data_IF_840330912317
#
_entry.id   IF_840330912317
#
_cell.length_a   1.000
_cell.length_b   1.000
_cell.length_c   1.000
_cell.angle_alpha   90.00
_cell.angle_beta   90.00
_cell.angle_gamma   90.00
#
_symmetry.space_group_name_H-M   'P 1'
#
loop_
_entity.id
_entity.type
_entity.pdbx_description
1 polymer ?
#
# COMPACT_ATOMS: atom_id res chain seq x y z
N UNK A 1 -16.82 -4.05 -21.43
CA UNK A 1 -16.75 -5.22 -21.50
C UNK A 1 -15.50 -5.90 -21.70
N UNK A 2 -14.76 -5.71 -21.94
CA UNK A 2 -13.18 -5.91 -22.33
C UNK A 2 -12.45 -5.05 -20.93
N UNK A 3 -12.26 -3.88 -20.89
CA UNK A 3 -12.01 -3.39 -19.87
C UNK A 3 -11.55 -3.62 -18.36
N UNK A 4 -12.85 -4.88 -17.98
CA UNK A 4 -12.90 -5.34 -16.70
C UNK A 4 -12.46 -6.61 -16.60
N UNK A 5 -12.21 -7.39 -17.83
CA UNK A 5 -11.28 -8.75 -17.94
C UNK A 5 -9.75 -8.38 -17.92
N UNK A 6 -9.46 -7.45 -18.59
CA UNK A 6 -7.85 -6.72 -18.33
C UNK A 6 -7.98 -7.05 -16.92
N UNK A 7 -8.07 -5.55 -16.11
CA UNK A 7 -7.93 -5.17 -14.76
C UNK A 7 -8.19 -6.29 -13.99
N UNK A 8 -8.82 -7.70 -14.16
CA UNK A 8 -9.25 -8.35 -13.25
C UNK A 8 -8.28 -9.36 -13.48
N UNK A 9 -7.45 -9.94 -15.04
CA UNK A 9 -6.49 -10.76 -14.89
C UNK A 9 -5.41 -10.21 -14.86
N UNK A 10 -4.71 -8.65 -14.60
CA UNK A 10 -3.73 -7.65 -13.94
C UNK A 10 -3.39 -8.04 -12.44
N UNK A 11 -4.80 -7.88 -11.80
CA UNK A 11 -4.92 -8.08 -10.43
C UNK A 11 -4.52 -9.72 -10.06
N UNK A 12 -5.34 -10.69 -10.48
CA UNK A 12 -4.94 -12.00 -10.43
C UNK A 12 -2.88 -11.96 -11.11
N UNK A 13 -2.31 -12.23 -11.57
CA UNK A 13 -1.71 -12.00 -12.34
C UNK A 13 0.08 -11.48 -11.37
N UNK A 14 -0.30 -10.28 -11.07
CA UNK A 14 0.03 -9.64 -9.60
C UNK A 14 -0.05 -9.94 -8.41
N UNK A 15 -0.79 -10.87 -8.23
CA UNK A 15 -1.15 -11.26 -6.94
C UNK A 15 -0.22 -12.95 -6.82
N UNK A 16 -0.65 -13.73 -8.05
CA UNK A 16 0.15 -14.83 -8.21
C UNK A 16 1.68 -14.36 -7.96
N UNK A 17 2.48 -13.14 -8.56
CA UNK A 17 3.52 -13.45 -9.34
C UNK A 17 4.48 -12.35 -7.59
N UNK A 18 3.40 -11.45 -6.80
CA UNK A 18 3.78 -11.16 -5.89
C UNK A 18 3.84 -12.50 -4.42
N UNK A 19 3.27 -13.18 -4.43
CA UNK A 19 2.77 -13.86 -3.86
C UNK A 19 4.30 -15.10 -3.77
N UNK A 20 4.43 -15.68 -5.62
CA UNK A 20 5.76 -16.28 -5.77
C UNK A 20 7.16 -15.59 -5.46
N UNK A 21 7.09 -14.61 -5.80
CA UNK A 21 8.38 -13.69 -4.69
C UNK A 21 8.77 -13.58 -3.79
N UNK A 22 7.57 -13.62 -2.69
CA UNK A 22 7.85 -13.52 -1.64
C UNK A 22 7.70 -14.80 -0.69
N UNK A 23 7.04 -16.14 -1.48
CA UNK A 23 7.07 -17.38 -1.10
C UNK A 23 8.61 -17.55 -1.75
N UNK A 24 9.53 -17.51 -2.65
CA UNK A 24 10.81 -17.53 -2.59
C UNK A 24 12.13 -17.23 -1.89
N UNK A 25 11.54 -16.00 -1.85
CA UNK A 25 12.71 -15.54 -0.56
C UNK A 25 12.57 -16.21 0.77
N UNK A 26 11.67 -16.93 1.52
CA UNK A 26 11.43 -17.73 2.03
C UNK A 26 11.96 -19.01 2.37
N UNK A 27 11.42 -19.73 1.17
CA UNK A 27 12.71 -20.96 0.26
C UNK A 27 14.09 -20.92 0.68
N UNK A 28 14.15 -19.94 0.04
CA UNK A 28 15.82 -19.83 0.13
C UNK A 28 16.39 -19.18 1.61
N UNK A 29 15.82 -18.68 1.90
CA UNK A 29 16.11 -18.28 3.30
C UNK A 29 15.11 -17.75 4.49
N UNK A 30 14.76 -19.23 5.51
CA UNK A 30 13.88 -18.99 6.47
C UNK A 30 13.93 -17.90 7.53
N UNK A 31 15.28 -17.57 7.75
CA UNK A 31 15.46 -16.87 8.93
C UNK A 31 15.00 -15.44 8.55
N UNK A 32 14.54 -15.00 7.32
CA UNK A 32 14.53 -13.56 7.29
C UNK A 32 12.49 -13.61 7.48
N UNK A 33 11.95 -14.78 7.54
CA UNK A 33 10.51 -14.70 8.63
C UNK A 33 10.41 -14.31 9.73
N UNK A 34 11.40 -14.03 10.63
CA UNK A 34 11.94 -13.91 12.12
C UNK A 34 12.60 -12.25 11.89
N UNK A 35 12.58 -11.99 10.27
CA UNK A 35 13.59 -10.26 10.63
C UNK A 35 13.16 -9.68 9.75
N UNK A 36 12.91 -8.54 10.09
CA UNK A 36 12.52 -7.69 9.49
C UNK A 36 12.51 -7.30 7.50
N UNK A 37 11.93 -8.07 6.80
CA UNK A 37 12.14 -8.57 5.35
C UNK A 37 11.60 -7.14 4.51
N UNK A 38 11.99 -6.31 4.49
CA UNK A 38 12.15 -4.87 3.41
C UNK A 38 11.77 -5.69 1.89
N UNK A 39 11.87 -6.83 1.20
CA UNK A 39 11.58 -7.09 -0.07
C UNK A 39 9.79 -7.65 0.08
N UNK A 40 9.56 -7.74 1.01
CA UNK A 40 8.22 -8.51 1.08
C UNK A 40 7.61 -7.29 1.48
N UNK A 41 7.56 -6.34 2.72
CA UNK A 41 7.35 -4.86 2.86
C UNK A 41 6.88 -4.08 1.25
N UNK A 42 7.74 -4.12 0.73
CA UNK A 42 8.16 -3.64 -0.83
C UNK A 42 7.05 -3.81 -1.76
N UNK A 43 7.41 -5.46 -1.82
CA UNK A 43 6.61 -6.22 -2.70
C UNK A 43 5.27 -6.28 -2.41
N UNK A 44 4.61 -6.49 -1.11
CA UNK A 44 3.15 -5.99 -0.92
C UNK A 44 2.39 -5.15 -0.98
N UNK A 45 3.08 -4.09 -0.71
CA UNK A 45 2.45 -2.37 -0.23
C UNK A 45 2.59 -2.47 -1.92
N UNK A 46 3.62 -2.11 -2.60
CA UNK A 46 3.44 -1.64 -3.86
C UNK A 46 2.57 -2.84 -4.91
N UNK A 47 1.97 -4.14 -4.63
CA UNK A 47 0.65 -4.92 -5.46
C UNK A 47 -0.29 -3.82 -4.66
N UNK A 48 -0.78 -3.79 -3.54
CA UNK A 48 -1.59 -3.18 -2.83
C UNK A 48 -2.10 -1.31 -3.49
N UNK A 49 -0.89 -1.12 -3.45
CA UNK A 49 -1.03 0.25 -4.70
C UNK A 49 -1.26 0.35 -6.00
N UNK A 50 -0.96 -0.66 -6.58
CA UNK A 50 -1.12 -0.85 -7.67
C UNK A 50 -2.64 -1.72 -7.95
N UNK A 51 -3.38 -2.60 -6.98
CA UNK A 51 -4.59 -2.58 -6.62
C UNK A 51 -5.71 -1.70 -6.81
N UNK A 52 -4.99 -0.73 -5.81
CA UNK A 52 -5.67 0.16 -5.48
C UNK A 52 -5.95 1.80 -6.52
N UNK A 53 -4.57 1.57 -7.14
CA UNK A 53 -4.85 2.62 -8.40
C UNK A 53 -5.82 2.02 -9.43
N UNK A 54 -5.84 0.75 -9.94
CA UNK A 54 -6.29 -0.23 -10.88
C UNK A 54 -8.24 -0.04 -10.20
N UNK A 55 -8.47 -0.19 -9.47
CA UNK A 55 -9.72 -0.16 -8.67
C UNK A 55 -10.20 1.54 -9.06
N UNK A 56 -9.34 2.84 -8.78
CA UNK A 56 -9.86 4.06 -8.63
C UNK A 56 -10.07 4.12 -10.45
N UNK A 57 -9.10 4.19 -11.29
CA UNK A 57 -9.35 4.11 -13.13
C UNK A 57 -10.54 3.14 -13.51
N UNK A 58 -10.54 2.21 -12.64
CA UNK A 58 -11.51 1.08 -13.56
C UNK A 58 -13.29 1.58 -12.70
N UNK A 59 -13.24 2.67 -11.78
CA UNK A 59 -14.53 2.92 -11.26
C UNK A 59 -14.73 4.43 -11.11
N UNK A 60 -13.71 5.67 -11.69
CA UNK A 60 -13.70 7.13 -11.81
C UNK A 60 -14.55 7.56 -12.39
N UNK A 61 -15.21 6.99 -13.70
CA UNK A 61 -16.82 7.47 -13.71
C UNK A 61 -18.20 6.98 -12.85
N UNK A 62 -17.79 5.74 -12.07
CA UNK A 62 -18.77 4.80 -11.44
C UNK A 62 -19.07 5.98 -9.92
N UNK A 63 -19.90 5.29 -9.45
CA UNK A 63 -19.73 5.42 -7.58
C UNK A 63 -18.99 5.71 -7.01
N UNK A 64 -18.45 6.60 -6.14
CA UNK A 64 -17.13 6.95 -5.50
C UNK A 64 -17.10 6.37 -4.14
N UNK A 65 -17.99 5.10 -4.30
CA UNK A 65 -17.95 4.31 -2.76
C UNK A 65 -16.40 3.75 -2.91
N UNK A 66 -15.95 3.64 -2.06
CA UNK A 66 -14.19 3.22 -1.57
C UNK A 66 -13.15 4.48 -2.06
N UNK A 67 -13.74 5.49 -2.48
CA UNK A 67 -12.76 6.44 -3.00
C UNK A 67 -11.55 7.16 -1.95
N UNK A 68 -12.45 7.44 -0.84
CA UNK A 68 -11.37 8.12 0.32
C UNK A 68 -10.28 7.34 0.57
N UNK A 69 -11.55 5.60 0.81
CA UNK A 69 -9.75 4.80 1.26
C UNK A 69 -9.23 4.52 0.86
N UNK A 70 -9.60 4.67 -0.71
CA UNK A 70 -8.30 3.73 -2.05
C UNK A 70 -6.95 4.95 -2.08
N UNK A 71 -7.57 6.05 -2.21
CA UNK A 71 -6.40 6.99 -2.08
C UNK A 71 -5.59 7.58 -0.77
N UNK A 72 -6.30 7.43 0.51
CA UNK A 72 -5.75 7.21 1.84
C UNK A 72 -5.05 6.13 1.65
N UNK A 73 -5.30 4.78 1.58
CA UNK A 73 -4.15 3.24 1.12
C UNK A 73 -3.15 3.77 0.34
N UNK A 74 -3.32 4.39 -0.45
CA UNK A 74 -2.16 4.71 -1.98
C UNK A 74 -1.45 5.51 -1.01
N UNK A 75 -1.68 6.95 -0.79
CA UNK A 75 -1.07 7.45 -0.26
C UNK A 75 -0.04 7.06 1.26
N UNK A 76 -0.68 6.44 1.94
CA UNK A 76 0.24 6.02 3.21
C UNK A 76 1.08 4.65 2.84
N UNK A 77 0.84 4.25 2.22
CA UNK A 77 1.44 2.89 1.32
C UNK A 77 2.40 3.24 0.84
N UNK A 78 2.43 4.47 -0.37
CA UNK A 78 3.78 5.30 -1.02
C UNK A 78 4.72 5.50 -0.34
N UNK A 79 4.15 6.65 0.38
CA UNK A 79 5.10 7.14 2.07
C UNK A 79 5.99 6.18 2.83
N UNK A 80 5.31 4.72 3.65
CA UNK A 80 5.45 4.22 3.69
C UNK A 80 6.95 3.09 3.00
N UNK A 81 6.49 2.84 2.12
CA UNK A 81 7.46 2.48 1.20
C UNK A 81 8.75 3.31 0.95
N UNK A 82 8.68 4.88 0.32
CA UNK A 82 9.69 5.43 0.61
C UNK A 82 10.68 5.81 1.97
N UNK A 83 9.42 5.61 3.05
CA UNK A 83 10.45 5.41 4.16
C UNK A 83 11.44 4.13 4.12
N UNK A 84 10.80 3.13 4.01
CA UNK A 84 11.42 1.73 4.27
C UNK A 84 12.97 1.77 3.55
N UNK A 85 12.54 1.74 2.33
CA UNK A 85 13.44 1.91 1.32
C UNK A 85 14.83 3.10 1.65
N UNK A 86 14.61 3.96 2.21
CA UNK A 86 15.76 5.07 2.53
C UNK A 86 16.05 5.11 4.02
N UNK A 87 14.83 4.49 4.98
CA UNK A 87 15.71 4.03 6.07
C UNK A 87 16.75 2.56 6.23
N UNK A 88 16.92 2.35 4.93
CA UNK A 88 17.45 0.79 5.21
C UNK A 88 19.10 1.32 4.18
N UNK A 89 18.66 3.03 3.84
CA UNK A 89 20.31 3.30 3.55
C UNK A 89 20.55 4.14 4.47
N UNK A 90 21.96 4.43 4.34
CA UNK A 90 23.46 4.82 5.70
C UNK A 90 22.98 6.53 5.62
N UNK A 91 21.34 6.98 5.42
CA UNK A 91 21.03 8.04 5.32
C UNK A 91 20.84 8.82 6.43
N UNK A 92 20.05 7.66 7.07
CA UNK A 92 19.46 7.33 8.32
C UNK A 92 20.51 7.61 9.41
N UNK A 93 22.02 7.77 9.21
CA UNK A 93 23.23 7.96 10.44
C UNK A 93 23.64 9.13 10.05
N UNK A 94 22.45 10.60 9.95
CA UNK A 94 22.60 11.69 10.38
C UNK A 94 22.16 12.15 12.27
N UNK A 95 23.56 11.88 12.74
CA UNK A 95 23.47 11.33 14.22
C UNK A 95 22.38 12.11 14.80
N UNK A 96 21.79 12.84 14.35
CA UNK A 96 20.56 13.36 15.50
C UNK A 96 19.92 14.50 14.61
N UNK A 97 18.62 13.54 13.20
CA UNK A 97 18.10 14.67 12.39
C UNK A 97 17.19 15.44 13.10
N UNK A 98 16.51 16.56 13.39
CA UNK A 98 15.83 17.75 13.75
C UNK A 98 14.48 16.79 13.81
N UNK A 99 14.09 15.98 12.68
CA UNK A 99 12.36 15.47 13.00
C UNK A 99 12.84 14.22 12.66
N UNK A 100 11.99 12.97 13.47
CA UNK A 100 12.48 11.63 12.86
C UNK A 100 12.05 11.12 11.68
N UNK A 101 12.18 10.14 10.98
CA UNK A 101 11.16 9.62 9.56
C UNK A 101 9.87 9.23 10.20
N UNK A 102 10.25 8.18 10.89
CA UNK A 102 9.50 7.61 11.64
C UNK A 102 7.95 8.74 12.12
N UNK A 103 8.13 9.84 12.09
CA UNK A 103 6.94 10.72 12.78
C UNK A 103 6.61 10.90 11.37
N UNK A 104 6.73 11.50 9.97
CA UNK A 104 5.96 11.07 9.03
C UNK A 104 5.23 9.85 8.69
N UNK A 105 5.59 8.79 8.74
CA UNK A 105 4.73 7.00 8.69
C UNK A 105 3.56 7.35 9.63
N UNK A 106 3.83 8.17 10.92
CA UNK A 106 2.83 7.94 11.63
C UNK A 106 1.75 9.21 11.49
N UNK A 107 2.03 10.35 11.09
CA UNK A 107 0.90 11.24 10.17
C UNK A 107 0.49 10.85 9.38
N UNK A 108 1.08 10.37 8.21
CA UNK A 108 0.48 9.74 7.05
C UNK A 108 -0.58 8.74 7.42
N UNK A 109 -0.17 7.62 8.50
CA UNK A 109 -1.31 6.82 9.11
C UNK A 109 -2.41 7.59 9.67
N UNK A 110 -2.12 8.26 10.17
CA UNK A 110 -3.38 9.38 10.84
C UNK A 110 -4.10 9.76 9.98
N UNK A 111 -3.66 10.59 8.97
CA UNK A 111 -4.40 11.16 7.77
C UNK A 111 -5.45 9.70 7.15
N UNK A 112 -4.38 8.39 6.94
CA UNK A 112 -5.32 7.31 6.29
C UNK A 112 -6.38 7.04 7.00
N UNK A 113 -6.33 7.10 8.55
CA UNK A 113 -7.16 6.62 9.24
C UNK A 113 -8.45 7.40 9.10
N UNK A 114 -8.29 8.95 8.94
CA UNK A 114 -9.38 9.66 8.92
C UNK A 114 -10.23 9.57 7.90
N UNK A 115 -9.15 9.14 6.47
CA UNK A 115 -9.92 9.21 4.83
C UNK A 115 -10.60 7.32 5.49
N UNK A 116 -10.40 6.50 5.78
CA UNK A 116 -11.05 5.40 6.44
C UNK A 116 -12.40 5.64 7.10
N UNK A 117 -12.49 6.77 8.41
CA UNK A 117 -13.24 7.28 8.66
C UNK A 117 -14.58 8.12 7.75
N UNK A 118 -13.91 9.13 7.24
CA UNK A 118 -14.50 9.58 5.93
C UNK A 118 -15.67 8.72 5.26
N UNK A 119 -14.64 7.28 4.76
CA UNK A 119 -15.55 6.98 3.30
C UNK A 119 -16.61 6.04 4.22
N UNK A 120 -16.21 5.58 6.08
CA UNK A 120 -17.37 4.98 6.39
C UNK A 120 -18.50 5.90 6.59
N UNK A 121 -18.48 7.06 7.02
CA UNK A 121 -19.75 8.08 7.19
C UNK A 121 -19.89 8.29 5.55
N UNK A 122 -19.76 8.12 4.72
CA UNK A 122 -20.67 8.50 3.32
C UNK A 122 -20.91 7.10 3.27
N UNK A 123 -20.94 5.86 3.29
CA UNK A 123 -21.29 4.63 3.14
C UNK A 123 -22.44 4.28 4.13
N UNK A 124 -22.60 4.80 5.01
CA UNK A 124 -23.41 5.15 5.82
C UNK A 124 -24.64 6.06 5.92
N UNK A 125 -24.55 6.82 5.51
CA UNK A 125 -25.34 7.82 4.66
C UNK A 125 -26.36 7.44 2.89
N UNK A 126 -25.63 6.76 2.91
CA UNK A 126 -25.86 6.02 1.25
C UNK A 126 -26.90 5.27 1.87
N UNK A 127 -26.92 4.48 3.05
CA UNK A 127 -28.10 3.23 3.39
C UNK A 127 -28.73 3.79 4.07
N UNK A 128 -29.17 5.43 4.48
CA UNK A 128 -30.25 5.89 5.07
C UNK A 128 -31.14 6.33 4.53
#
# INVERSE_FOLDING_TARGET
MFKHNKAKSLIIIGFITGFLIVLSSYIVNPNVFWQFNELEIITTSSLLVIFALCFIITNIEKRHDYFNFSIGLIMYLLCSILIFLTGNTNLVFIKNPYIDIWVFNSLFYILFQVMIYKEYMHLKKDKN
#
